data_IF_381745175774
#
_entry.id   IF_381745175774
#
_cell.length_a   1.000
_cell.length_b   1.000
_cell.length_c   1.000
_cell.angle_alpha   90.00
_cell.angle_beta   90.00
_cell.angle_gamma   90.00
#
_symmetry.space_group_name_H-M   'P 1'
#
loop_
_entity.id
_entity.type
_entity.pdbx_description
1 polymer ?
#
# COMPACT_ATOMS: atom_id res chain seq x y z
N UNK A 1 -1.60 19.55 -0.01
CA UNK A 1 -0.54 18.90 -0.63
C UNK A 1 -0.96 17.97 -1.33
N UNK A 2 -1.19 17.41 -2.59
CA UNK A 2 -1.57 15.86 -3.08
C UNK A 2 -0.15 15.53 -2.93
N UNK A 3 -0.20 14.82 -1.86
CA UNK A 3 1.41 13.98 -1.93
C UNK A 3 0.99 12.69 -2.88
N UNK A 4 1.74 12.47 -4.24
CA UNK A 4 1.72 11.23 -4.76
C UNK A 4 2.19 10.21 -4.27
N UNK A 5 1.61 9.13 -4.30
CA UNK A 5 1.73 7.98 -3.45
C UNK A 5 3.15 7.59 -3.69
N UNK A 6 4.00 8.03 -2.50
CA UNK A 6 5.37 7.02 -2.79
C UNK A 6 5.81 6.34 -2.27
N UNK A 7 6.74 5.32 -3.17
CA UNK A 7 7.30 3.58 -3.01
C UNK A 7 7.22 3.62 -1.59
N UNK A 8 7.47 4.91 -0.53
CA UNK A 8 7.46 4.23 0.77
C UNK A 8 6.81 4.31 1.61
N UNK A 9 5.38 4.58 1.03
CA UNK A 9 4.13 4.95 1.67
C UNK A 9 3.27 2.97 1.45
N UNK A 10 3.72 2.83 0.01
CA UNK A 10 3.67 1.17 -0.50
C UNK A 10 4.22 0.73 0.62
N UNK A 11 5.82 0.83 0.68
CA UNK A 11 6.79 -0.35 1.39
C UNK A 11 6.08 -0.45 3.03
N UNK A 12 5.51 0.86 3.42
CA UNK A 12 4.60 0.86 4.81
C UNK A 12 3.70 0.02 5.03
N UNK A 13 2.69 0.63 4.04
CA UNK A 13 1.68 -0.28 4.14
C UNK A 13 1.95 -1.94 3.87
N UNK A 14 2.49 -2.38 2.79
CA UNK A 14 2.90 -3.69 2.79
C UNK A 14 3.62 -4.32 3.92
N UNK A 15 4.75 -3.61 4.22
CA UNK A 15 5.02 -4.06 5.45
C UNK A 15 4.03 -4.41 7.06
N UNK A 16 3.19 -3.09 6.99
CA UNK A 16 1.88 -3.05 8.20
C UNK A 16 0.93 -4.31 7.92
N UNK A 17 0.81 -4.57 6.59
CA UNK A 17 -0.23 -5.80 6.14
C UNK A 17 0.69 -7.03 6.33
N UNK A 18 2.08 -7.46 6.04
CA UNK A 18 2.38 -8.24 5.98
C UNK A 18 2.57 -8.63 7.78
N UNK A 19 3.26 -7.99 8.35
CA UNK A 19 3.48 -7.81 9.68
C UNK A 19 2.05 -8.28 10.64
N UNK A 20 0.62 -7.96 10.27
CA UNK A 20 -0.64 -8.49 10.69
C UNK A 20 -0.57 -9.51 10.64
N UNK A 21 -0.70 -9.68 9.42
CA UNK A 21 -0.62 -11.42 8.99
C UNK A 21 0.71 -12.74 9.06
N UNK A 22 1.48 -12.09 9.56
CA UNK A 22 2.22 -13.08 10.92
C UNK A 22 3.37 -13.48 10.22
N UNK A 23 3.50 -12.07 8.87
CA UNK A 23 4.83 -12.38 8.44
C UNK A 23 5.07 -14.02 7.33
N UNK A 24 4.35 -14.16 6.68
CA UNK A 24 4.37 -15.11 6.35
C UNK A 24 5.32 -14.55 5.01
N UNK A 25 6.23 -16.20 4.63
CA UNK A 25 7.18 -16.32 3.61
C UNK A 25 6.77 -16.28 2.56
N UNK A 26 7.46 -15.50 1.73
CA UNK A 26 7.29 -15.76 0.56
C UNK A 26 5.39 -14.94 0.05
N UNK A 27 4.89 -14.44 0.80
CA UNK A 27 3.84 -13.21 0.06
C UNK A 27 4.26 -11.91 0.61
N UNK A 28 5.63 -11.37 0.75
CA UNK A 28 5.79 -10.12 1.01
C UNK A 28 5.21 -9.52 -0.43
N UNK A 29 5.46 -9.78 -1.84
CA UNK A 29 5.15 -9.38 -2.99
C UNK A 29 3.72 -8.94 -3.53
N UNK A 30 2.96 -10.36 -2.87
CA UNK A 30 2.02 -9.60 -2.88
C UNK A 30 1.04 -9.05 -1.87
N UNK A 31 1.45 -8.55 -0.62
CA UNK A 31 1.45 -7.35 0.26
C UNK A 31 1.94 -5.86 -0.37
N UNK A 32 2.87 -6.13 -1.28
CA UNK A 32 3.40 -4.76 -1.88
C UNK A 32 2.42 -4.69 -2.85
N UNK A 33 1.96 -5.31 -3.84
CA UNK A 33 1.59 -5.03 -4.72
C UNK A 33 -0.17 -4.56 -4.37
N UNK A 34 -0.65 -4.84 -3.28
CA UNK A 34 -1.67 -4.86 -2.39
C UNK A 34 -1.73 -3.30 -2.56
N UNK A 35 -0.67 -3.11 -1.32
CA UNK A 35 -0.51 -1.73 -0.54
C UNK A 35 -0.10 -1.00 -1.64
N UNK A 36 0.52 -1.13 -2.84
CA UNK A 36 0.48 -0.39 -4.36
C UNK A 36 -0.62 -0.02 -4.96
N UNK A 37 -1.96 -0.97 -5.14
CA UNK A 37 -3.17 -0.76 -5.60
C UNK A 37 -3.48 0.26 -4.38
N UNK A 38 -4.00 -0.24 -3.03
CA UNK A 38 -4.75 0.39 -2.15
C UNK A 38 -4.05 1.93 -2.49
N UNK A 39 -2.74 2.21 -2.12
CA UNK A 39 -1.95 3.96 -2.36
C UNK A 39 -3.05 4.39 -3.82
N UNK A 40 -2.51 3.81 -4.79
CA UNK A 40 -3.02 4.29 -6.14
C UNK A 40 -4.88 4.49 -6.14
N UNK A 41 -5.53 3.67 -5.98
CA UNK A 41 -6.66 3.53 -5.88
C UNK A 41 -7.48 4.97 -5.03
N UNK A 42 -6.68 4.67 -3.59
CA UNK A 42 -6.98 6.04 -3.10
C UNK A 42 -7.09 7.50 -3.54
N UNK A 43 -5.46 7.79 -3.95
CA UNK A 43 -4.93 8.78 -4.48
C UNK A 43 -6.23 9.23 -5.64
N UNK A 44 -7.53 8.45 -6.61
CA UNK A 44 -7.66 8.87 -7.17
C UNK A 44 -9.52 9.09 -7.29
N UNK A 45 -9.70 8.54 -6.00
CA UNK A 45 -10.80 8.46 -5.82
C UNK A 45 -11.56 10.12 -5.00
N UNK A 46 -10.22 10.58 -4.09
CA UNK A 46 -10.43 12.06 -3.06
C UNK A 46 -10.68 13.48 -4.03
N UNK A 47 -11.05 13.50 -5.76
CA UNK A 47 -11.06 14.62 -6.36
C UNK A 47 -12.84 14.59 -6.65
N UNK A 48 -13.88 14.00 -5.94
CA UNK A 48 -15.06 14.10 -5.88
C UNK A 48 -16.04 14.71 -4.71
N UNK A 49 -15.29 15.64 -4.40
CA UNK A 49 -17.10 16.73 -3.93
C UNK A 49 -16.11 18.25 -4.02
#
# INVERSE_FOLDING_TARGET
>A
MDVPVSEEQVRTLAFYLWEKEGSPDGRSQEYWEKARQQLGADGSLAELD
#
